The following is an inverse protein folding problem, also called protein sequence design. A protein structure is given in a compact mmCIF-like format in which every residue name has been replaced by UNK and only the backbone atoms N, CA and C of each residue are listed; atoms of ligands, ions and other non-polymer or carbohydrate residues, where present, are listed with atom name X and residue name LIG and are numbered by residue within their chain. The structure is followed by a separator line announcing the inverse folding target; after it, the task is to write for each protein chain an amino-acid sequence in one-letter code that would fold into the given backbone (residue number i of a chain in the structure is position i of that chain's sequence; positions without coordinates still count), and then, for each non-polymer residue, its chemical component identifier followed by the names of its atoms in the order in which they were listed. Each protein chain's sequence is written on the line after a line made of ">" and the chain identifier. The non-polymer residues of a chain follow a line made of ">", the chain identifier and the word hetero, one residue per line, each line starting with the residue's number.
data_IF_233395846177
#
_entry.id   IF_233395846177
#
_cell.length_a   1.000
_cell.length_b   1.000
_cell.length_c   1.000
_cell.angle_alpha   90.00
_cell.angle_beta   90.00
_cell.angle_gamma   90.00
#
_symmetry.space_group_name_H-M   'P 1'
#
loop_
_entity.id
_entity.type
_entity.pdbx_description
1 polymer ?
#
# COMPACT_ATOMS: atom_id res chain seq x y z
N UNK A 1 4.67 -1.60 9.14
CA UNK A 1 5.59 -0.68 10.55
C UNK A 1 6.18 0.27 8.81
N UNK A 2 6.16 1.54 8.61
CA UNK A 2 6.44 2.24 7.72
C UNK A 2 7.11 3.34 8.03
N UNK A 3 8.60 3.30 7.60
CA UNK A 3 9.44 4.63 8.44
C UNK A 3 10.02 5.11 7.09
N UNK A 4 9.91 6.81 6.74
CA UNK A 4 10.25 7.55 5.52
C UNK A 4 10.62 8.81 6.27
N UNK A 5 12.03 9.14 5.59
CA UNK A 5 12.31 10.65 5.86
C UNK A 5 12.71 11.04 4.33
N UNK A 6 12.61 12.72 4.24
CA UNK A 6 13.25 13.13 3.41
C UNK A 6 13.74 14.32 3.50
N UNK A 7 15.06 14.50 2.74
CA UNK A 7 15.87 15.91 3.37
C UNK A 7 16.08 16.46 2.05
N UNK A 8 15.83 17.71 2.41
CA UNK A 8 15.84 19.17 1.04
C UNK A 8 17.05 19.71 1.93
N UNK A 9 18.14 20.08 0.80
CA UNK A 9 19.53 20.64 1.57
C UNK A 9 19.78 22.10 1.61
N UNK A 10 19.65 23.05 1.75
CA UNK A 10 19.86 23.96 1.58
C UNK A 10 20.36 24.80 -0.06
N UNK A 11 20.89 23.73 -0.61
CA UNK A 11 21.18 24.27 -1.89
C UNK A 11 20.09 23.62 -2.97
N UNK A 12 18.85 23.12 -2.68
CA UNK A 12 18.11 22.31 -2.99
C UNK A 12 16.97 23.34 -3.94
N UNK A 13 17.50 24.52 -4.28
CA UNK A 13 16.44 25.82 -4.91
C UNK A 13 15.28 25.08 -5.36
N UNK A 14 14.16 25.42 -5.61
CA UNK A 14 12.65 24.63 -6.21
C UNK A 14 12.63 23.49 -5.99
N UNK A 15 13.08 22.53 -5.31
CA UNK A 15 12.92 20.95 -5.28
C UNK A 15 11.66 20.86 -5.12
N UNK A 16 10.82 19.75 -5.85
CA UNK A 16 9.64 19.56 -5.76
C UNK A 16 9.92 17.84 -5.35
N UNK A 17 8.84 17.14 -4.01
CA UNK A 17 9.04 15.86 -4.21
C UNK A 17 7.88 15.51 -3.29
N UNK A 18 7.03 14.45 -3.88
CA UNK A 18 5.93 13.66 -3.00
C UNK A 18 5.85 12.68 -2.28
N UNK A 19 5.91 12.05 -1.18
CA UNK A 19 5.51 10.71 -0.53
C UNK A 19 4.39 10.34 -0.43
N UNK A 20 4.15 9.44 -0.62
CA UNK A 20 2.75 8.76 -0.17
C UNK A 20 2.50 7.56 0.30
N UNK A 21 2.47 6.95 1.53
CA UNK A 21 2.38 5.86 2.18
C UNK A 21 1.35 5.15 2.64
N UNK A 22 0.67 4.45 1.72
CA UNK A 22 -0.13 3.22 1.62
C UNK A 22 -0.36 2.29 2.40
N UNK A 23 -1.26 1.66 3.35
CA UNK A 23 -1.13 0.71 3.80
C UNK A 23 -2.94 -0.29 3.95
N UNK A 24 -3.15 -1.17 4.26
CA UNK A 24 -4.33 -1.81 4.12
C UNK A 24 -4.17 -3.17 5.50
N UNK A 25 -5.01 -2.73 6.01
CA UNK A 25 -5.19 -3.80 7.40
C UNK A 25 -6.59 -4.79 6.92
N UNK A 26 -5.95 -6.43 7.20
CA UNK A 26 -6.53 -7.34 7.28
C UNK A 26 -7.90 -7.68 7.65
N UNK A 27 -7.32 -7.40 8.93
CA UNK A 27 -8.17 -7.98 10.42
C UNK A 27 -8.72 -6.62 11.24
N UNK A 28 -9.32 -7.10 12.30
CA UNK A 28 -9.46 -6.02 13.61
C UNK A 28 -7.98 -6.26 14.30
N UNK A 29 -7.00 -7.23 14.53
CA UNK A 29 -5.70 -7.02 15.36
C UNK A 29 -4.75 -6.69 14.69
N UNK A 30 -4.64 -6.10 13.12
CA UNK A 30 -3.95 -5.80 12.29
C UNK A 30 -3.80 -4.83 12.74
N UNK A 31 -2.62 -3.87 12.97
CA UNK A 31 -1.64 -2.55 13.41
C UNK A 31 -0.48 -2.27 12.15
N UNK A 32 -1.11 -0.84 11.50
CA UNK A 32 0.39 -0.23 10.91
C UNK A 32 0.46 0.97 11.51
N UNK A 33 2.31 1.20 11.57
CA UNK A 33 2.52 2.56 11.85
C UNK A 33 3.09 2.91 10.76
N UNK A 34 2.57 4.27 10.41
CA UNK A 34 3.50 5.23 9.88
C UNK A 34 4.32 6.12 10.29
N UNK A 35 5.33 6.23 10.11
CA UNK A 35 6.33 7.51 10.67
C UNK A 35 7.07 8.01 10.09
N UNK A 36 6.83 9.55 9.18
CA UNK A 36 7.30 10.53 8.41
C UNK A 36 8.24 11.27 9.39
N UNK A 37 9.69 11.53 8.75
CA UNK A 37 10.76 12.07 9.16
C UNK A 37 10.56 13.39 8.10
N UNK A 38 10.65 14.60 8.15
CA UNK A 38 11.11 15.69 6.73
C UNK A 38 11.98 16.66 7.52
N UNK A 39 13.04 16.83 6.30
CA UNK A 39 14.17 17.81 6.87
C UNK A 39 14.62 18.42 6.02
N UNK A 40 13.26 19.66 6.33
CA UNK A 40 13.70 20.56 5.27
C UNK A 40 14.24 22.03 5.30
N UNK A 41 15.11 22.54 4.47
CA UNK A 41 16.80 22.92 4.66
C UNK A 41 16.51 24.43 3.58
N UNK A 42 15.45 24.24 2.21
CA UNK A 42 15.16 25.37 1.50
C UNK A 42 14.05 26.11 1.31
N UNK A 43 13.64 27.02 1.43
CA UNK A 43 12.36 27.66 1.92
C UNK A 43 11.70 27.96 0.63
N UNK A 44 12.57 27.49 -1.07
CA UNK A 44 11.78 27.29 -2.32
C UNK A 44 11.26 25.92 -2.60
N UNK A 45 11.04 25.08 -1.53
CA UNK A 45 11.11 23.70 -1.76
C UNK A 45 9.53 23.39 -1.49
N UNK A 46 8.65 22.29 -2.18
CA UNK A 46 7.37 22.01 -2.35
C UNK A 46 7.27 20.65 -2.25
N UNK A 47 7.07 20.01 -0.70
CA UNK A 47 7.20 19.17 -0.48
C UNK A 47 5.91 18.59 0.14
N UNK A 48 5.54 17.51 -0.62
CA UNK A 48 4.48 17.09 0.13
C UNK A 48 4.78 15.34 0.78
N UNK A 49 3.77 14.86 1.84
CA UNK A 49 3.55 13.30 2.52
C UNK A 49 1.90 13.52 2.93
N UNK A 50 1.74 12.24 2.53
CA UNK A 50 0.51 11.51 2.30
C UNK A 50 0.66 9.87 2.89
N UNK A 51 -0.02 10.12 3.92
CA UNK A 51 -0.09 8.73 4.48
C UNK A 51 -1.61 8.30 4.19
N UNK A 52 -2.35 7.17 3.80
CA UNK A 52 -3.35 6.08 4.02
C UNK A 52 -3.14 5.11 4.64
N UNK A 53 -4.27 4.94 5.40
CA UNK A 53 -4.68 3.47 6.18
C UNK A 53 -6.12 3.12 5.99
N UNK A 54 -6.30 2.27 5.24
CA UNK A 54 -7.46 0.89 4.69
C UNK A 54 -7.35 -0.02 5.39
N UNK A 55 -8.80 -0.53 5.35
CA UNK A 55 -9.08 -2.01 6.20
C UNK A 55 -9.86 -2.28 5.37
N UNK A 56 -9.68 -3.71 5.24
CA UNK A 56 -10.76 -4.44 4.31
C UNK A 56 -12.14 -4.50 4.84
N UNK A 57 -12.81 -4.07 3.66
CA UNK A 57 -14.33 -3.83 3.96
C UNK A 57 -15.07 -5.05 4.11
N UNK A 58 -15.87 -5.53 5.18
CA UNK A 58 -16.46 -6.43 5.54
C UNK A 58 -18.05 -6.50 4.31
N UNK A 59 -18.39 -5.17 4.30
CA UNK A 59 -19.44 -5.17 3.13
C UNK A 59 -18.74 -5.29 1.54
N UNK A 60 -17.58 -5.01 1.43
CA UNK A 60 -17.10 -5.53 0.34
C UNK A 60 -16.52 -7.31 -0.19
N UNK A 61 -16.49 -7.95 1.04
CA UNK A 61 -16.52 -9.05 1.01
C UNK A 61 -17.47 -9.79 1.28
N UNK A 62 -18.67 -9.57 2.15
CA UNK A 62 -20.30 -9.79 1.77
C UNK A 62 -20.50 -10.04 0.33
N UNK A 63 -20.22 -8.68 -0.46
CA UNK A 63 -20.85 -8.65 -1.85
C UNK A 63 -20.32 -9.41 -2.58
N UNK A 64 -18.96 -9.80 -2.54
CA UNK A 64 -18.05 -10.65 -3.41
C UNK A 64 -18.11 -11.85 -2.94
N UNK A 65 -18.57 -12.46 -1.86
CA UNK A 65 -19.38 -13.44 -1.43
C UNK A 65 -20.31 -13.73 -2.15
N UNK A 66 -21.50 -13.14 -1.66
CA UNK A 66 -22.64 -13.04 -2.90
C UNK A 66 -22.50 -12.89 -4.02
N UNK A 67 -21.31 -13.20 -5.04
CA UNK A 67 -21.27 -13.42 -5.83
C UNK A 67 -20.65 -14.96 -6.48
N UNK A 68 -20.67 -15.08 -5.20
CA UNK A 68 -19.86 -17.08 -5.25
C UNK A 68 -18.75 -17.24 -5.14
N UNK A 69 -18.14 -16.18 -4.57
CA UNK A 69 -16.59 -16.10 -4.25
C UNK A 69 -16.40 -16.45 -2.67
N UNK A 70 -15.31 -17.62 -2.23
CA UNK A 70 -15.04 -18.31 -0.66
C UNK A 70 -14.78 -16.73 -0.16
N UNK A 71 -14.64 -16.90 0.87
CA UNK A 71 -14.11 -15.49 2.03
C UNK A 71 -12.53 -15.29 1.91
N UNK A 72 -11.65 -15.96 1.72
CA UNK A 72 -10.67 -16.17 1.47
C UNK A 72 -10.00 -15.42 -0.23
N UNK A 73 -10.67 -16.11 -1.47
CA UNK A 73 -10.76 -15.80 -2.62
C UNK A 73 -11.52 -14.11 -2.63
N UNK A 74 -12.28 -13.59 -1.85
CA UNK A 74 -12.48 -12.22 -1.86
C UNK A 74 -11.35 -11.18 -1.31
N UNK A 75 -10.90 -11.54 -0.27
CA UNK A 75 -9.89 -10.91 0.41
C UNK A 75 -8.92 -11.05 -0.20
N UNK A 76 -8.40 -12.20 -1.31
CA UNK A 76 -7.46 -11.95 -2.28
C UNK A 76 -7.34 -11.24 -3.07
N UNK A 77 -8.19 -11.44 -3.69
CA UNK A 77 -9.13 -10.40 -4.49
C UNK A 77 -8.87 -8.49 -4.43
N UNK A 78 -9.04 -7.89 -3.12
CA UNK A 78 -9.25 -6.81 -2.80
C UNK A 78 -7.51 -6.15 -2.50
N UNK A 79 -6.70 -7.40 -1.77
CA UNK A 79 -5.89 -7.11 -1.72
C UNK A 79 -4.60 -6.94 -3.08
N UNK A 80 -4.95 -7.96 -4.10
CA UNK A 80 -4.79 -7.84 -5.44
C UNK A 80 -4.97 -6.52 -6.42
N UNK A 81 -6.09 -6.03 -5.72
CA UNK A 81 -6.76 -4.84 -5.90
C UNK A 81 -6.16 -3.55 -5.86
N UNK A 82 -5.16 -3.94 -4.24
CA UNK A 82 -4.69 -2.97 -3.55
C UNK A 82 -3.39 -2.41 -3.98
N UNK A 83 -2.72 -3.95 -4.48
CA UNK A 83 -1.53 -3.99 -5.02
C UNK A 83 -1.38 -3.60 -6.85
N UNK A 84 -2.24 -3.52 -7.17
CA UNK A 84 -2.44 -3.49 -8.78
C UNK A 84 -1.58 -2.15 -9.14
N UNK A 85 -1.11 -1.02 -8.40
CA UNK A 85 -0.64 0.02 -8.93
C UNK A 85 1.17 -0.03 -9.26
N UNK A 86 1.24 -0.90 -8.43
CA UNK A 86 2.66 -1.37 -7.66
C UNK A 86 2.70 -2.49 -8.87
N UNK A 87 2.14 -3.15 -9.42
CA UNK A 87 2.26 -4.42 -10.57
C UNK A 87 2.26 -3.91 -12.00
N UNK A 88 2.00 -2.45 -12.12
CA UNK A 88 1.38 -2.13 -13.24
C UNK A 88 3.15 -1.48 -13.32
N UNK A 89 3.82 -0.90 -12.40
CA UNK A 89 4.89 -0.35 -12.56
C UNK A 89 6.30 -1.41 -12.78
N UNK A 90 5.92 -2.76 -12.72
CA UNK A 90 6.95 -4.29 -12.51
C UNK A 90 6.89 -4.34 -14.22
N UNK A 91 8.05 -4.91 -14.85
CA UNK A 91 7.51 -5.76 -16.23
C UNK A 91 6.76 -6.87 -16.17
N UNK A 92 6.29 -7.58 -17.36
CA UNK A 92 4.96 -8.21 -17.28
C UNK A 92 5.52 -9.57 -16.20
N UNK A 93 6.66 -9.97 -16.52
CA UNK A 93 6.94 -11.43 -15.82
C UNK A 93 6.60 -11.25 -14.06
N UNK A 94 7.30 -10.45 -13.99
CA UNK A 94 7.36 -9.75 -12.13
C UNK A 94 6.13 -9.76 -11.66
N UNK A 95 5.61 -8.92 -12.61
CA UNK A 95 4.10 -8.39 -12.11
C UNK A 95 3.22 -10.11 -12.01
N UNK A 96 3.35 -10.84 -12.65
CA UNK A 96 2.85 -12.41 -12.95
C UNK A 96 3.19 -13.30 -11.91
N UNK A 97 4.33 -12.56 -11.09
CA UNK A 97 5.05 -13.45 -10.42
C UNK A 97 4.32 -13.18 -8.59
N UNK A 98 4.32 -11.84 -9.12
CA UNK A 98 3.79 -11.13 -7.52
C UNK A 98 2.50 -10.93 -7.09
N UNK A 99 1.92 -11.57 -8.15
CA UNK A 99 0.75 -11.86 -8.22
C UNK A 99 0.27 -13.43 -7.89
N UNK A 100 1.00 -14.77 -8.14
CA UNK A 100 1.56 -15.47 -7.30
C UNK A 100 1.92 -15.59 -5.86
N UNK A 101 2.75 -14.73 -5.55
CA UNK A 101 3.28 -14.89 -4.29
C UNK A 101 2.58 -14.05 -3.34
N UNK A 102 1.55 -13.11 -3.65
CA UNK A 102 0.11 -12.50 -2.59
C UNK A 102 -0.85 -13.63 -2.52
N UNK A 103 -1.24 -14.54 -4.22
CA UNK A 103 -2.07 -15.49 -3.43
C UNK A 103 -1.73 -16.88 -2.31
N UNK A 104 -0.39 -17.11 -2.59
CA UNK A 104 0.42 -18.92 -1.56
C UNK A 104 0.19 -17.67 -0.44
N UNK A 105 0.70 -15.96 -0.61
CA UNK A 105 0.64 -15.58 1.44
C UNK A 105 -1.04 -15.51 1.65
N UNK A 106 -1.52 -15.14 1.21
CA UNK A 106 -2.97 -15.13 1.87
C UNK A 106 -3.36 -17.02 2.01
N UNK A 107 -3.34 -18.07 0.89
CA UNK A 107 -3.67 -19.23 1.26
C UNK A 107 -2.68 -19.69 2.65
N UNK A 108 -1.82 -19.06 3.44
CA UNK A 108 -0.49 -19.59 4.24
C UNK A 108 -1.26 -18.41 5.57
N UNK A 109 -2.10 -17.47 5.56
CA UNK A 109 -2.57 -16.70 6.73
C UNK A 109 -3.75 -16.95 6.95
N UNK A 110 -5.04 -17.57 6.42
CA UNK A 110 -6.24 -18.08 6.70
C UNK A 110 -5.46 -19.04 7.74
N UNK A 111 -5.75 -19.27 8.89
CA UNK A 111 -5.35 -20.21 9.84
C UNK A 111 -5.20 -19.88 11.17
#
# INVERSE_FOLDING_TARGET
>A
ITRSEVIITKAALHSKSTVSCESLMLDSESRSDTIPAMDIRSEDADIGHEARIGRISDKAIFYLMSRGLSEGEAKELIVRGFAEPIAKELPMEYAVEMNTLIKMEMEGSIG
#
